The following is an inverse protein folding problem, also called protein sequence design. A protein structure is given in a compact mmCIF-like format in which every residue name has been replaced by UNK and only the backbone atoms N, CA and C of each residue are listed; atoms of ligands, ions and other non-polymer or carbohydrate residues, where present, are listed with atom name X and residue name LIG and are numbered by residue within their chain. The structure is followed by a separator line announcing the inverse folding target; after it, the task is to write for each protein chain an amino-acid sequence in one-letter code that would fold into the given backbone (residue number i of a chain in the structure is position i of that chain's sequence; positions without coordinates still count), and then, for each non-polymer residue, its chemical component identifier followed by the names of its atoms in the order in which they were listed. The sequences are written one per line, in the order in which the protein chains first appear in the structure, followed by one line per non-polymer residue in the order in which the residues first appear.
data_IF_706014156824
#
_entry.id   IF_706014156824
#
_cell.length_a   1.000
_cell.length_b   1.000
_cell.length_c   1.000
_cell.angle_alpha   90.00
_cell.angle_beta   90.00
_cell.angle_gamma   90.00
#
_symmetry.space_group_name_H-M   'P 1'
#
loop_
_entity.id
_entity.type
_entity.pdbx_description
1 polymer ?
#
# COMPACT_ATOMS: atom_id res chain seq x y z
N UNK A 1 -24.48 -7.73 14.50
CA UNK A 1 -23.04 -7.18 13.89
C UNK A 1 -23.33 -7.38 12.29
N UNK A 2 -23.82 -6.73 11.77
CA UNK A 2 -23.93 -6.71 10.11
C UNK A 2 -22.81 -7.31 9.27
N UNK A 3 -23.57 -8.78 8.58
CA UNK A 3 -22.18 -9.40 8.13
C UNK A 3 -21.85 -8.84 6.88
N UNK A 4 -22.27 -7.52 6.23
CA UNK A 4 -21.74 -6.81 5.56
C UNK A 4 -20.28 -5.90 5.84
N UNK A 5 -20.68 -5.64 7.01
CA UNK A 5 -19.54 -4.63 7.86
C UNK A 5 -18.65 -5.71 7.81
N UNK A 6 -18.36 -6.58 8.09
CA UNK A 6 -17.31 -7.48 8.62
C UNK A 6 -17.18 -8.07 7.10
N UNK A 7 -17.51 -8.05 6.45
CA UNK A 7 -16.81 -8.74 4.80
C UNK A 7 -15.84 -7.30 4.31
N UNK A 8 -16.32 -6.14 4.22
CA UNK A 8 -15.54 -5.19 4.36
C UNK A 8 -14.39 -4.72 5.18
N UNK A 9 -15.00 -4.87 6.29
CA UNK A 9 -13.46 -4.90 7.30
C UNK A 9 -12.30 -5.91 6.92
N UNK A 10 -12.82 -7.30 6.51
CA UNK A 10 -12.04 -8.38 6.24
C UNK A 10 -11.36 -7.94 4.62
N UNK A 11 -11.55 -7.40 3.63
CA UNK A 11 -11.10 -6.70 2.29
C UNK A 11 -10.26 -5.76 3.00
N UNK A 12 -10.68 -4.25 3.83
CA UNK A 12 -9.42 -3.84 4.21
C UNK A 12 -8.57 -3.96 4.42
N UNK A 13 -8.55 -5.14 5.75
CA UNK A 13 -7.72 -5.67 5.98
C UNK A 13 -6.39 -6.02 5.08
N UNK A 14 -6.70 -7.21 4.24
CA UNK A 14 -5.97 -7.99 3.53
C UNK A 14 -5.56 -7.21 2.34
N UNK A 15 -6.28 -5.63 2.37
CA UNK A 15 -5.41 -5.06 0.98
C UNK A 15 -4.37 -4.10 1.90
N UNK A 16 -4.86 -3.77 3.63
CA UNK A 16 -3.65 -3.52 4.31
C UNK A 16 -2.40 -3.73 4.05
N UNK A 17 -2.43 -5.58 3.91
CA UNK A 17 -1.18 -6.38 4.18
C UNK A 17 -0.34 -6.16 2.97
N UNK A 18 -1.58 -6.26 1.59
CA UNK A 18 -0.63 -6.07 -0.01
C UNK A 18 0.24 -4.55 0.55
N UNK A 19 -0.18 -3.58 0.60
CA UNK A 19 0.24 -2.08 1.18
C UNK A 19 1.85 -2.24 1.75
N UNK A 20 1.44 -2.97 2.76
CA UNK A 20 2.43 -3.27 3.60
C UNK A 20 3.78 -4.10 2.88
N UNK A 21 3.38 -5.00 1.84
CA UNK A 21 4.21 -5.60 1.31
C UNK A 21 4.97 -4.78 0.32
N UNK A 22 4.12 -3.93 -0.43
CA UNK A 22 4.52 -2.92 -1.59
C UNK A 22 6.02 -1.79 -0.86
N UNK A 23 5.44 -1.36 0.57
CA UNK A 23 6.65 -0.77 1.16
C UNK A 23 7.68 -1.58 1.36
N UNK A 24 7.42 -2.44 1.77
CA UNK A 24 8.81 -3.41 2.41
C UNK A 24 9.37 -3.68 0.47
N UNK A 25 8.87 -3.77 -0.36
CA UNK A 25 9.56 -4.20 -2.10
C UNK A 25 9.88 -2.76 -2.47
N UNK A 26 9.65 -1.35 -1.83
CA UNK A 26 10.25 -0.27 -2.68
C UNK A 26 10.96 0.15 -1.58
N UNK A 27 11.40 -0.29 -0.19
CA UNK A 27 12.52 -0.44 0.76
C UNK A 27 13.43 -0.54 0.23
N UNK A 28 13.51 -2.18 0.11
CA UNK A 28 14.63 -3.17 -0.70
C UNK A 28 14.70 -2.56 -1.81
N UNK A 29 13.85 -1.65 -2.98
CA UNK A 29 14.60 -0.97 -3.80
C UNK A 29 15.57 0.06 -4.01
N UNK A 30 14.75 0.83 -3.16
CA UNK A 30 15.45 1.92 -2.34
C UNK A 30 16.67 1.80 -1.65
N UNK A 31 16.82 1.11 -1.07
CA UNK A 31 18.35 1.14 0.02
C UNK A 31 19.37 0.29 -0.88
N UNK A 32 18.72 -0.21 -1.65
CA UNK A 32 19.69 -1.21 -2.92
C UNK A 32 19.79 -0.47 -4.30
N UNK A 33 20.47 0.22 -4.27
CA UNK A 33 20.46 1.39 -5.24
C UNK A 33 21.30 0.40 -6.57
N UNK A 34 21.94 -0.44 -6.15
CA UNK A 34 22.47 -1.53 -7.30
C UNK A 34 21.88 -3.37 -6.99
N UNK A 35 20.57 -3.23 -6.28
CA UNK A 35 19.77 -4.26 -6.24
C UNK A 35 19.54 -5.48 -7.93
N UNK A 36 20.07 -6.41 -7.69
CA UNK A 36 19.62 -7.29 -8.74
C UNK A 36 18.93 -8.05 -8.08
N UNK A 37 17.56 -7.97 -8.41
CA UNK A 37 16.80 -8.80 -8.01
C UNK A 37 16.53 -10.18 -8.54
N UNK A 38 16.24 -11.37 -7.71
CA UNK A 38 16.72 -12.44 -7.78
C UNK A 38 15.10 -12.81 -8.63
N UNK A 39 15.13 -14.03 -9.16
CA UNK A 39 14.54 -14.07 -10.67
C UNK A 39 12.75 -14.23 -9.56
N UNK A 40 13.20 -15.06 -8.44
CA UNK A 40 11.77 -15.33 -7.91
C UNK A 40 11.08 -14.06 -6.95
N UNK A 41 12.19 -12.75 -7.08
CA UNK A 41 11.15 -11.90 -5.96
C UNK A 41 10.34 -10.75 -7.54
N UNK A 42 10.83 -11.25 -8.81
CA UNK A 42 9.86 -10.46 -9.71
C UNK A 42 8.33 -11.32 -9.91
N UNK A 43 8.22 -12.56 -9.92
CA UNK A 43 7.11 -13.32 -9.39
C UNK A 43 6.13 -12.93 -8.22
N UNK A 44 6.63 -12.54 -7.49
CA UNK A 44 6.19 -12.38 -6.03
C UNK A 44 5.20 -10.59 -6.47
N UNK A 45 6.65 -9.61 -6.81
CA UNK A 45 6.68 -8.63 -6.98
C UNK A 45 5.25 -7.69 -7.99
N UNK A 46 4.90 -8.83 -8.63
CA UNK A 46 4.47 -8.53 -10.03
C UNK A 46 2.74 -8.50 -10.20
N UNK A 47 2.51 -9.34 -9.34
CA UNK A 47 0.76 -9.74 -8.87
C UNK A 47 0.39 -8.06 -7.76
N UNK A 48 1.54 -8.03 -6.67
CA UNK A 48 1.48 -6.68 -5.89
C UNK A 48 1.28 -4.96 -6.96
N UNK A 49 2.27 -5.41 -7.30
CA UNK A 49 2.19 -4.24 -8.27
C UNK A 49 0.66 -4.08 -9.31
N UNK A 50 -0.26 -4.73 -9.64
CA UNK A 50 -0.86 -4.70 -10.61
C UNK A 50 -1.91 -4.39 -9.48
N UNK A 51 -2.41 -4.93 -8.09
CA UNK A 51 -2.94 -5.08 -7.15
C UNK A 51 -3.03 -3.62 -6.46
N UNK A 52 -1.67 -2.75 -6.72
CA UNK A 52 -1.63 -1.80 -5.59
C UNK A 52 -0.89 -0.62 -6.64
N UNK A 53 -0.55 -0.65 -8.18
CA UNK A 53 -0.74 0.22 -9.01
C UNK A 53 -2.24 1.32 -9.54
N UNK A 54 -3.00 0.22 -9.50
CA UNK A 54 -4.28 1.58 -10.21
C UNK A 54 -4.58 2.43 -8.67
N UNK A 55 -4.60 2.31 -7.53
CA UNK A 55 -5.21 3.11 -6.30
C UNK A 55 -4.13 3.82 -6.29
N UNK A 56 -2.48 3.69 -6.30
CA UNK A 56 -1.53 4.21 -6.14
C UNK A 56 -1.07 5.34 -7.03
N UNK A 57 -1.59 4.90 -8.38
CA UNK A 57 -1.84 6.02 -9.38
C UNK A 57 -2.59 6.94 -9.52
N UNK A 58 -3.75 6.38 -9.02
CA UNK A 58 -5.46 7.70 -8.72
C UNK A 58 -5.06 8.77 -7.50
N UNK A 59 -3.98 8.37 -6.68
CA UNK A 59 -3.54 9.22 -5.23
C UNK A 59 -2.27 9.77 -6.22
N UNK A 60 -1.48 9.51 -6.54
CA UNK A 60 0.02 10.03 -7.43
C UNK A 60 -0.89 10.98 -8.39
N UNK A 61 -2.02 10.87 -8.57
CA UNK A 61 -2.32 12.30 -9.69
C UNK A 61 -3.08 13.64 -8.80
N UNK A 62 -3.24 13.07 -7.33
CA UNK A 62 -3.48 14.37 -6.42
C UNK A 62 -2.62 14.62 -5.36
N UNK A 63 -1.48 13.49 -5.41
CA UNK A 63 -0.49 13.94 -4.48
C UNK A 63 0.98 13.60 -4.69
N UNK A 64 1.78 14.37 -5.52
CA UNK A 64 2.88 14.12 -5.98
C UNK A 64 3.60 13.31 -5.05
N UNK A 65 4.91 12.48 -5.88
CA UNK A 65 5.64 12.26 -4.59
C UNK A 65 6.78 12.87 -4.09
N UNK A 66 7.28 13.04 -2.94
CA UNK A 66 7.94 13.87 -2.15
C UNK A 66 9.34 13.53 -2.28
N UNK A 67 10.44 13.70 -3.09
CA UNK A 67 11.45 13.46 -2.88
C UNK A 67 12.53 13.75 -1.63
N UNK A 68 12.93 13.16 -0.87
CA UNK A 68 13.79 13.39 0.07
C UNK A 68 15.40 12.94 -0.11
N UNK A 69 15.70 14.12 -0.02
CA UNK A 69 17.36 13.99 -1.10
C UNK A 69 16.96 12.82 -1.97
N UNK A 70 18.28 11.32 -1.37
CA UNK A 70 18.72 10.81 -2.02
C UNK A 70 17.96 9.32 -2.53
N UNK A 71 16.77 9.48 -1.63
CA UNK A 71 15.74 8.47 -1.74
C UNK A 71 14.47 8.90 -1.80
N UNK A 72 13.94 8.47 -2.80
CA UNK A 72 12.74 8.56 -3.01
C UNK A 72 11.81 7.79 -2.41
N UNK A 73 11.10 8.32 -0.88
CA UNK A 73 10.03 7.57 -0.03
C UNK A 73 8.59 8.03 -1.00
N UNK A 74 8.07 7.15 -1.70
CA UNK A 74 6.81 7.37 -2.31
C UNK A 74 5.60 8.16 -0.98
N UNK A 75 5.57 8.94 -0.81
CA UNK A 75 4.41 9.10 -0.07
C UNK A 75 3.36 8.76 -0.30
N UNK A 76 3.13 8.79 -1.69
CA UNK A 76 1.92 7.75 -1.61
C UNK A 76 1.29 7.15 -1.10
N UNK A 77 1.83 6.07 -0.63
CA UNK A 77 2.00 5.05 -0.36
C UNK A 77 1.67 5.34 1.40
N UNK A 78 2.14 6.16 2.29
CA UNK A 78 1.99 6.79 3.64
C UNK A 78 0.34 7.33 3.73
N UNK A 79 0.02 8.16 2.70
CA UNK A 79 -1.05 8.43 2.60
C UNK A 79 -2.19 7.54 2.36
N UNK A 80 -1.92 6.49 1.37
CA UNK A 80 -3.08 5.19 1.36
C UNK A 80 -2.97 4.48 2.37
N UNK A 81 -1.86 4.31 3.48
CA UNK A 81 -2.02 3.19 4.24
C UNK A 81 -3.10 4.49 5.51
N UNK A 82 -2.65 5.66 5.47
CA UNK A 82 -3.43 6.43 6.50
C UNK A 82 -5.16 6.37 5.92
N UNK A 83 -5.44 6.46 4.40
CA UNK A 83 -6.81 6.35 4.10
C UNK A 83 -7.50 5.42 4.58
N UNK A 84 -6.71 3.90 4.38
CA UNK A 84 -7.26 2.55 5.09
C UNK A 84 -7.70 2.44 6.60
N UNK A 85 -6.79 3.45 7.11
CA UNK A 85 -6.56 3.11 9.11
C UNK A 85 -8.15 4.01 9.35
N UNK A 86 -8.24 5.15 8.41
CA UNK A 86 -9.35 6.25 8.93
C UNK A 86 -10.33 5.33 8.44
N UNK A 87 -10.65 4.60 7.24
CA UNK A 87 -11.79 3.62 6.94
C UNK A 87 -12.28 2.78 7.87
N UNK A 88 -11.00 1.69 7.97
CA UNK A 88 -11.19 0.89 9.42
C UNK A 88 -11.72 1.29 10.74
N UNK A 89 -11.37 2.74 11.11
CA UNK A 89 -11.38 3.43 12.22
C UNK A 89 -13.29 3.79 11.66
N UNK A 90 -13.68 4.48 10.90
CA UNK A 90 -15.19 4.82 10.93
C UNK A 90 -15.65 3.80 10.51
N UNK A 91 -15.86 2.44 10.31
CA UNK A 91 -16.25 1.70 10.36
C UNK A 91 -16.73 0.61 11.57
N UNK A 92 -15.48 0.59 12.19
CA UNK A 92 -15.22 0.41 13.87
C UNK A 92 -16.28 1.05 14.62
N UNK A 93 -16.35 2.32 14.41
CA UNK A 93 -16.84 3.51 15.10
C UNK A 93 -18.61 2.89 15.25
N UNK A 94 -19.25 2.38 13.87
CA UNK A 94 -20.70 2.14 13.50
C UNK A 94 -20.75 1.14 14.15
N UNK A 95 -20.09 0.19 14.58
CA UNK A 95 -20.08 -1.36 15.06
C UNK A 95 -20.29 -1.10 16.31
N UNK A 96 -19.80 -0.06 17.17
CA UNK A 96 -19.62 0.27 18.45
C UNK A 96 -21.18 0.52 18.81
#
# INVERSE_FOLDING_TARGET
MNPIILLLLLLLRIYSYILVLRIIVEMIHSFSRNFRPPSWFAYVAEPLFVLTDPPVKALRRVIPPLRMGNVALDMSIIVLFLIIWLAALALRLMLS
#
